data_IF_638543946766
#
_entry.id   IF_638543946766
#
_cell.length_a   1.000
_cell.length_b   1.000
_cell.length_c   1.000
_cell.angle_alpha   90.00
_cell.angle_beta   90.00
_cell.angle_gamma   90.00
#
_symmetry.space_group_name_H-M   'P 1'
#
loop_
_entity.id
_entity.type
_entity.pdbx_description
1 polymer ?
#
# COMPACT_ATOMS: atom_id res chain seq x y z
N UNK A 1 -20.20 -22.68 10.25
CA UNK A 1 -19.79 -21.31 10.59
C UNK A 1 -18.36 -21.13 10.17
N UNK A 2 -18.41 -20.18 9.76
CA UNK A 2 -17.10 -19.57 9.20
C UNK A 2 -16.12 -19.15 10.31
N UNK A 3 -15.46 -19.84 10.84
CA UNK A 3 -14.09 -20.09 11.42
C UNK A 3 -13.63 -18.58 11.46
N UNK A 4 -13.03 -17.73 12.03
CA UNK A 4 -12.20 -16.56 12.20
C UNK A 4 -11.04 -16.97 11.42
N UNK A 5 -10.72 -15.59 11.09
CA UNK A 5 -9.13 -15.22 10.08
C UNK A 5 -8.09 -15.31 11.63
N UNK A 6 -6.97 -16.08 11.30
CA UNK A 6 -6.20 -16.20 12.81
C UNK A 6 -4.84 -16.31 11.74
N UNK A 7 -4.20 -16.10 10.95
CA UNK A 7 -2.76 -16.44 9.88
C UNK A 7 -2.64 -15.75 8.78
N UNK A 8 -2.23 -15.13 8.56
CA UNK A 8 -1.75 -14.36 7.26
C UNK A 8 -0.55 -14.53 6.41
N UNK A 9 -0.29 -14.86 5.29
CA UNK A 9 1.02 -14.44 4.62
C UNK A 9 0.99 -12.98 4.31
N UNK A 10 1.89 -12.16 4.29
CA UNK A 10 2.15 -10.91 3.45
C UNK A 10 3.00 -11.02 3.03
N UNK A 11 3.54 -10.58 2.00
CA UNK A 11 4.35 -10.18 0.43
C UNK A 11 4.56 -8.69 0.55
N UNK A 12 5.72 -8.55 0.68
CA UNK A 12 6.14 -6.95 0.55
C UNK A 12 6.12 -6.34 2.40
N UNK A 13 6.02 -7.33 3.24
CA UNK A 13 5.86 -6.89 4.67
C UNK A 13 6.56 -5.87 5.03
N UNK A 14 8.12 -5.26 3.92
CA UNK A 14 8.82 -4.79 4.72
C UNK A 14 8.54 -2.91 4.04
N UNK A 15 7.57 -2.54 3.00
CA UNK A 15 7.08 -1.45 2.70
C UNK A 15 6.09 -0.58 4.00
N UNK A 16 6.07 0.47 4.03
CA UNK A 16 5.24 1.08 4.45
C UNK A 16 3.80 0.85 4.93
N UNK A 17 3.05 0.09 4.30
CA UNK A 17 1.76 -0.45 4.43
C UNK A 17 2.04 -2.12 4.93
N UNK A 18 2.85 -2.33 4.46
CA UNK A 18 3.22 -3.91 4.63
C UNK A 18 3.89 -4.03 5.83
N UNK A 19 4.62 -3.05 7.00
CA UNK A 19 4.71 -3.00 8.01
C UNK A 19 4.04 -2.72 8.92
N UNK A 20 3.00 -1.80 8.65
CA UNK A 20 1.86 -1.34 9.62
C UNK A 20 0.96 -2.70 9.52
N UNK A 21 0.69 -2.94 7.88
CA UNK A 21 -0.05 -4.18 8.49
C UNK A 21 0.40 -5.44 9.22
N UNK A 22 1.50 -5.83 9.47
CA UNK A 22 2.45 -6.73 10.02
C UNK A 22 1.91 -6.13 11.60
N UNK A 23 2.40 -5.22 11.68
CA UNK A 23 1.89 -4.27 13.26
C UNK A 23 -0.03 -4.66 13.62
N UNK A 24 -0.54 -4.80 12.90
CA UNK A 24 -2.01 -4.43 12.84
C UNK A 24 -2.67 -6.23 13.30
N UNK A 25 -1.96 -7.10 12.38
CA UNK A 25 -2.16 -8.46 12.59
C UNK A 25 -2.04 -9.22 13.93
N UNK A 26 -0.30 -8.66 14.34
CA UNK A 26 -0.17 -8.96 15.54
C UNK A 26 -0.53 -8.55 16.79
N UNK A 27 -1.21 -7.38 16.92
CA UNK A 27 -2.04 -6.69 17.84
C UNK A 27 -3.05 -7.60 17.94
N UNK A 28 -3.79 -7.81 16.55
CA UNK A 28 -4.86 -8.77 16.79
C UNK A 28 -4.70 -9.93 17.16
N UNK A 29 -3.87 -10.63 17.59
CA UNK A 29 -3.17 -11.89 18.15
C UNK A 29 -3.25 -12.67 16.63
N UNK A 30 -2.86 -12.26 15.89
CA UNK A 30 -2.54 -13.15 14.30
C UNK A 30 -1.21 -13.97 14.48
N UNK A 31 -1.14 -14.91 13.71
CA UNK A 31 -0.08 -15.46 13.60
C UNK A 31 0.58 -14.88 11.95
N UNK A 32 1.89 -14.22 11.79
CA UNK A 32 1.96 -13.30 10.60
C UNK A 32 3.12 -14.06 9.99
N UNK A 33 2.80 -15.15 9.11
CA UNK A 33 3.97 -15.35 7.77
C UNK A 33 4.52 -14.05 6.49
N UNK A 34 5.75 -13.08 7.11
CA UNK A 34 6.36 -12.42 6.27
C UNK A 34 7.06 -12.32 5.28
N UNK A 35 6.71 -12.74 4.22
CA UNK A 35 7.60 -12.97 3.36
C UNK A 35 8.96 -12.00 2.49
N UNK A 36 9.62 -12.17 2.91
CA UNK A 36 10.88 -10.53 2.17
C UNK A 36 12.07 -11.66 0.92
N UNK A 37 12.10 -10.99 0.33
CA UNK A 37 13.26 -11.32 -0.35
C UNK A 37 14.59 -11.39 0.72
N UNK A 38 15.38 -12.73 -0.05
CA UNK A 38 16.67 -13.28 0.41
C UNK A 38 17.59 -12.47 0.56
N UNK A 39 18.39 -12.15 2.00
CA UNK A 39 19.20 -10.83 2.10
C UNK A 39 18.26 -9.80 1.98
N UNK A 40 16.86 -9.40 2.57
CA UNK A 40 16.80 -8.03 1.92
C UNK A 40 17.58 -7.22 3.55
N UNK A 41 17.95 -6.03 3.00
CA UNK A 41 18.60 -5.24 4.36
C UNK A 41 17.11 -4.70 5.28
N UNK A 42 15.79 -4.26 4.10
CA UNK A 42 14.63 -3.87 5.36
C UNK A 42 13.89 -4.77 6.11
N UNK A 43 14.61 -5.89 5.66
CA UNK A 43 14.00 -7.36 6.69
C UNK A 43 14.00 -6.95 8.93
N UNK A 44 14.88 -6.30 8.66
CA UNK A 44 15.68 -5.64 10.03
C UNK A 44 14.51 -4.81 10.49
N UNK A 45 13.55 -4.05 9.98
CA UNK A 45 12.08 -3.19 10.23
C UNK A 45 10.85 -3.70 10.45
N UNK A 46 11.17 -5.59 10.80
CA UNK A 46 9.94 -5.95 11.09
C UNK A 46 10.10 -6.00 12.33
N UNK A 47 9.04 -5.95 13.35
CA UNK A 47 8.93 -6.37 14.32
C UNK A 47 9.34 -7.52 15.02
N UNK A 48 9.78 -7.60 16.45
CA UNK A 48 10.21 -8.49 17.39
C UNK A 48 8.84 -9.26 17.83
N UNK A 49 8.12 -10.32 17.35
CA UNK A 49 7.44 -11.05 18.24
C UNK A 49 7.08 -12.48 17.69
N UNK A 50 6.72 -13.22 18.55
CA UNK A 50 6.26 -14.80 18.81
C UNK A 50 5.55 -15.23 17.62
N UNK A 51 4.57 -14.28 17.54
CA UNK A 51 3.61 -14.74 16.22
C UNK A 51 4.09 -13.95 15.05
N UNK A 52 5.48 -13.50 14.59
CA UNK A 52 5.84 -13.08 13.81
C UNK A 52 7.15 -14.52 13.03
N UNK A 53 5.96 -14.67 11.94
CA UNK A 53 7.85 -15.45 11.29
C UNK A 53 7.66 -15.05 9.91
N UNK A 54 9.35 -15.08 9.96
CA UNK A 54 10.24 -14.16 8.81
C UNK A 54 10.27 -15.28 8.02
N UNK A 55 9.51 -14.89 6.62
CA UNK A 55 9.84 -16.49 5.78
C UNK A 55 11.22 -15.61 4.53
N UNK A 56 12.01 -16.22 4.04
CA UNK A 56 12.88 -16.04 2.94
C UNK A 56 12.59 -16.73 1.97
N UNK A 57 11.94 -15.89 1.16
CA UNK A 57 11.17 -16.45 -0.55
C UNK A 57 11.36 -15.37 -1.32
N UNK A 58 12.01 -15.34 -2.87
CA UNK A 58 11.71 -14.50 -3.61
C UNK A 58 10.44 -14.28 -4.02
N UNK A 59 10.05 -13.26 -4.91
CA UNK A 59 8.63 -13.13 -5.42
C UNK A 59 8.26 -14.23 -6.52
N UNK A 60 9.20 -14.18 -7.49
CA UNK A 60 9.85 -15.48 -8.61
C UNK A 60 9.32 -16.90 -8.10
N UNK A 61 9.35 -16.94 -6.32
CA UNK A 61 9.36 -18.27 -6.11
C UNK A 61 8.38 -18.72 -5.06
N UNK A 62 7.05 -18.34 -5.66
CA UNK A 62 5.61 -18.66 -4.66
C UNK A 62 5.17 -19.67 -4.73
N UNK A 63 5.68 -20.49 -5.65
CA UNK A 63 5.27 -22.18 -5.64
C UNK A 63 6.34 -22.74 -4.14
N UNK A 64 7.00 -22.28 -3.79
CA UNK A 64 7.76 -22.94 -2.43
C UNK A 64 6.75 -22.54 -1.32
N UNK A 65 6.04 -21.46 -1.11
CA UNK A 65 5.46 -20.72 -0.05
C UNK A 65 4.41 -22.02 0.43
N UNK A 66 4.24 -23.03 0.12
CA UNK A 66 3.32 -24.03 0.89
C UNK A 66 4.75 -24.78 1.77
N UNK A 67 5.65 -25.34 1.16
CA UNK A 67 6.86 -25.92 2.03
C UNK A 67 6.97 -25.28 2.89
N UNK A 68 7.24 -24.04 2.43
CA UNK A 68 8.16 -22.70 3.68
C UNK A 68 6.94 -22.65 5.33
N UNK A 69 6.04 -22.57 4.68
CA UNK A 69 4.96 -22.39 5.74
C UNK A 69 4.10 -23.92 5.73
N UNK A 70 4.37 -24.96 6.63
CA UNK A 70 3.80 -26.36 6.14
C UNK A 70 2.20 -26.52 7.13
N UNK A 71 1.95 -24.85 7.96
CA UNK A 71 0.97 -24.82 8.75
C UNK A 71 -0.24 -24.49 8.36
N UNK A 72 0.13 -23.87 6.90
CA UNK A 72 -0.81 -23.43 5.97
C UNK A 72 -1.51 -21.54 6.63
N UNK A 73 -2.31 -20.95 6.02
CA UNK A 73 -2.58 -19.79 6.45
C UNK A 73 -4.32 -19.26 5.50
N UNK A 74 -4.65 -18.53 6.47
CA UNK A 74 -6.03 -18.20 6.48
C UNK A 74 -6.30 -17.48 5.54
N UNK A 75 -4.87 -16.06 4.99
CA UNK A 75 -5.12 -15.13 4.04
C UNK A 75 -3.67 -14.76 3.66
N UNK A 76 -4.07 -14.21 1.98
CA UNK A 76 -2.93 -13.42 1.79
C UNK A 76 -2.91 -12.34 1.43
N UNK A 77 -2.24 -11.62 2.03
CA UNK A 77 -1.78 -10.24 1.61
C UNK A 77 -0.86 -9.72 0.48
N UNK A 78 -0.70 -9.94 -0.38
CA UNK A 78 -0.02 -9.82 -1.61
C UNK A 78 0.15 -8.17 -2.16
N UNK A 79 0.92 -7.14 -1.51
CA UNK A 79 1.64 -6.23 -1.07
C UNK A 79 3.06 -6.04 -1.92
N UNK A 80 3.71 -7.21 -2.30
CA UNK A 80 4.94 -6.77 -3.19
C UNK A 80 4.70 -6.54 -4.52
N UNK A 81 5.51 -5.88 -5.21
CA UNK A 81 5.41 -5.23 -6.48
C UNK A 81 7.16 -4.82 -6.63
N UNK A 82 7.54 -5.28 -7.82
CA UNK A 82 8.91 -4.76 -8.25
C UNK A 82 8.60 -3.40 -9.49
N UNK A 83 9.58 -2.72 -9.16
CA UNK A 83 9.67 -1.36 -10.40
C UNK A 83 8.62 -0.61 -10.06
N UNK A 84 8.27 -0.25 -9.17
CA UNK A 84 6.82 1.20 -8.54
C UNK A 84 7.68 2.48 -8.55
N UNK A 85 8.90 2.96 -9.05
CA UNK A 85 9.01 4.05 -9.22
C UNK A 85 10.26 4.29 -10.64
N UNK A 86 10.09 5.69 -10.66
CA UNK A 86 11.21 5.97 -12.01
C UNK A 86 10.68 5.38 -13.69
N UNK A 87 11.73 5.13 -14.15
CA UNK A 87 12.12 4.42 -15.29
C UNK A 87 11.18 2.80 -15.91
N UNK A 88 11.44 2.38 -14.80
CA UNK A 88 10.71 0.45 -14.53
C UNK A 88 9.54 0.58 -14.50
N UNK A 89 8.87 1.61 -14.06
CA UNK A 89 6.88 1.92 -14.00
C UNK A 89 6.81 1.46 -15.76
N UNK A 90 7.63 1.69 -16.50
CA UNK A 90 7.54 1.59 -17.91
C UNK A 90 8.12 0.69 -18.64
N UNK A 91 8.90 -0.72 -18.09
CA UNK A 91 9.86 -1.47 -18.26
C UNK A 91 8.42 -2.53 -18.13
N UNK A 92 8.02 -2.42 -19.76
CA UNK A 92 6.71 -3.50 -20.19
C UNK A 92 7.36 -5.24 -19.61
N UNK A 93 8.50 -5.48 -19.77
CA UNK A 93 9.05 -7.34 -19.43
C UNK A 93 8.51 -7.11 -18.10
N UNK A 94 9.21 -6.39 -17.09
CA UNK A 94 9.15 -6.67 -15.56
C UNK A 94 7.52 -6.12 -15.27
N UNK A 95 7.20 -5.27 -15.84
CA UNK A 95 5.58 -5.14 -15.49
C UNK A 95 5.35 -6.54 -15.64
N UNK A 96 5.45 -6.65 -16.59
CA UNK A 96 4.73 -8.35 -17.30
C UNK A 96 5.32 -9.68 -16.09
N UNK A 97 6.05 -9.44 -15.69
CA UNK A 97 6.57 -10.46 -14.64
C UNK A 97 6.00 -10.34 -13.26
N UNK A 98 5.53 -8.99 -13.34
CA UNK A 98 4.60 -8.88 -11.89
C UNK A 98 3.37 -9.49 -12.38
N UNK A 99 2.68 -9.50 -13.06
CA UNK A 99 1.71 -10.14 -13.03
C UNK A 99 1.87 -11.51 -13.06
N UNK A 100 2.39 -12.33 -13.88
CA UNK A 100 2.90 -13.67 -13.47
C UNK A 100 2.93 -13.99 -12.05
N UNK A 101 4.00 -13.28 -11.34
CA UNK A 101 4.06 -13.32 -10.33
C UNK A 101 2.66 -13.40 -9.24
N UNK A 102 1.78 -12.54 -9.33
CA UNK A 102 0.35 -12.27 -9.01
C UNK A 102 -0.22 -13.50 -8.87
N UNK A 103 -0.01 -14.11 -10.06
CA UNK A 103 -1.17 -15.33 -10.45
C UNK A 103 -0.23 -16.42 -9.36
N UNK A 104 1.04 -16.41 -9.52
CA UNK A 104 1.72 -17.84 -8.64
C UNK A 104 1.43 -17.65 -7.29
N UNK A 105 1.41 -16.09 -6.83
CA UNK A 105 1.23 -16.30 -5.24
C UNK A 105 -0.44 -16.60 -5.35
N UNK A 106 -1.57 -16.35 -5.93
CA UNK A 106 -2.83 -16.47 -5.86
C UNK A 106 -3.13 -18.15 -6.00
N UNK A 107 -2.34 -18.84 -6.75
CA UNK A 107 -1.65 -20.36 -6.23
C UNK A 107 -1.55 -20.74 -5.42
N UNK A 108 -0.41 -20.36 -4.80
CA UNK A 108 0.37 -20.50 -3.52
C UNK A 108 -0.74 -20.65 -2.32
N UNK A 109 -1.39 -19.05 -2.90
CA UNK A 109 -2.26 -19.10 -1.45
C UNK A 109 -3.47 -20.28 -1.30
N UNK A 110 -3.83 -20.80 -2.20
CA UNK A 110 -4.65 -21.74 -2.65
C UNK A 110 -4.37 -22.79 -1.65
N UNK A 111 -2.92 -23.35 -2.17
CA UNK A 111 -2.65 -24.58 -1.71
C UNK A 111 -1.73 -24.38 -0.21
N UNK A 112 -2.12 -23.36 0.51
CA UNK A 112 -1.64 -22.79 1.55
C UNK A 112 -2.96 -23.04 2.50
N UNK A 113 -4.26 -23.25 1.97
CA UNK A 113 -5.42 -22.83 2.45
C UNK A 113 -6.20 -21.88 2.43
N UNK A 114 -5.82 -20.76 2.12
CA UNK A 114 -6.12 -19.04 2.09
C UNK A 114 -7.80 -19.51 1.91
N UNK A 115 -8.00 -18.77 1.85
CA UNK A 115 -9.43 -18.23 2.05
C UNK A 115 -9.85 -17.55 1.22
N UNK A 116 -9.44 -16.29 1.54
CA UNK A 116 -9.45 -15.06 1.00
C UNK A 116 -7.64 -14.13 0.44
N UNK A 117 -8.04 -13.79 -0.54
CA UNK A 117 -7.10 -13.09 -1.15
C UNK A 117 -7.16 -11.82 -1.53
N UNK A 118 -6.04 -10.76 -0.75
CA UNK A 118 -6.04 -9.53 -0.71
C UNK A 118 -4.91 -8.94 -1.31
N UNK A 119 -5.17 -8.45 -2.75
CA UNK A 119 -4.29 -8.04 -3.49
C UNK A 119 -3.90 -6.47 -3.85
N UNK A 120 -2.47 -5.75 -3.83
CA UNK A 120 -2.78 -4.55 -3.45
C UNK A 120 -2.82 -4.19 -5.16
N UNK A 121 -3.98 -3.28 -5.35
CA UNK A 121 -3.67 -2.20 -6.67
C UNK A 121 -3.25 -1.12 -6.51
N UNK A 122 -3.72 -0.23 -7.56
CA UNK A 122 -2.98 1.51 -7.16
C UNK A 122 -3.78 2.28 -7.67
N UNK A 123 -3.84 3.54 -7.96
CA UNK A 123 -4.70 4.53 -8.04
C UNK A 123 -4.27 4.87 -10.04
N UNK A 124 -3.10 3.67 -9.94
CA UNK A 124 -2.47 4.12 -11.23
C UNK A 124 -3.30 3.48 -12.53
N UNK A 125 -3.82 2.57 -11.59
CA UNK A 125 -5.06 2.04 -12.94
C UNK A 125 -5.93 2.81 -13.29
N UNK A 126 -6.90 3.41 -12.88
CA UNK A 126 -7.56 4.66 -13.04
C UNK A 126 -7.25 5.64 -14.45
N UNK A 127 -6.02 5.63 -14.35
CA UNK A 127 -5.37 6.90 -15.41
C UNK A 127 -5.30 8.55 -14.78
N UNK A 128 -5.97 9.16 -15.88
CA UNK A 128 -5.77 10.64 -15.17
C UNK A 128 -7.26 10.44 -14.94
N UNK A 129 -8.47 10.94 -13.57
CA UNK A 129 -9.76 10.93 -13.31
C UNK A 129 -9.69 12.86 -12.83
N UNK A 130 -10.42 13.38 -13.09
CA UNK A 130 -11.27 14.20 -12.46
C UNK A 130 -12.10 13.73 -11.73
N UNK A 131 -12.10 14.16 -9.83
CA UNK A 131 -12.69 14.07 -9.50
C UNK A 131 -12.61 12.71 -8.21
N UNK A 132 -14.06 12.42 -7.77
CA UNK A 132 -13.84 11.63 -6.70
C UNK A 132 -13.35 9.93 -7.48
N UNK A 133 -12.11 9.15 -6.76
CA UNK A 133 -12.11 7.95 -7.70
C UNK A 133 -12.97 6.89 -6.86
N UNK A 134 -13.85 6.21 -7.57
CA UNK A 134 -14.63 5.12 -7.00
C UNK A 134 -14.29 3.74 -7.40
N UNK A 135 -15.18 2.55 -6.87
CA UNK A 135 -14.68 1.00 -7.50
C UNK A 135 -15.11 1.17 -9.18
N UNK A 136 -16.01 1.48 -9.45
CA UNK A 136 -16.69 1.62 -10.94
C UNK A 136 -16.09 2.50 -11.88
N UNK A 137 -15.18 3.61 -11.06
CA UNK A 137 -14.63 4.54 -12.32
C UNK A 137 -14.09 4.24 -13.32
N UNK A 138 -14.21 4.19 -14.34
CA UNK A 138 -13.23 3.77 -15.57
C UNK A 138 -11.90 3.45 -15.10
N UNK A 139 -11.19 2.64 -15.93
CA UNK A 139 -10.06 2.66 -15.93
C UNK A 139 -9.07 2.32 -17.32
N UNK A 140 -8.74 3.49 -17.45
CA UNK A 140 -7.28 4.08 -18.70
C UNK A 140 -5.98 4.40 -18.21
N UNK A 141 -5.49 3.17 -17.62
CA UNK A 141 -3.91 3.28 -17.14
C UNK A 141 -2.47 3.73 -18.36
N UNK A 142 -2.64 4.64 -18.19
CA UNK A 142 -1.50 6.27 -18.91
C UNK A 142 0.25 5.41 -18.83
N UNK A 143 0.50 4.84 -18.03
CA UNK A 143 1.75 3.47 -18.15
C UNK A 143 1.43 2.11 -17.88
N UNK A 144 2.50 1.67 -17.91
CA UNK A 144 3.00 0.00 -17.84
C UNK A 144 2.61 -0.39 -16.19
N UNK A 145 3.16 0.68 -14.97
CA UNK A 145 3.18 0.01 -13.82
C UNK A 145 1.54 -0.15 -14.01
N UNK A 146 0.73 0.95 -14.17
CA UNK A 146 -0.85 0.87 -13.98
C UNK A 146 -1.70 -0.33 -14.58
N UNK A 147 -1.07 -0.29 -16.34
CA UNK A 147 -1.79 -0.99 -16.74
C UNK A 147 -1.79 -2.60 -16.35
N UNK A 148 -0.07 -3.20 -15.59
CA UNK A 148 0.12 -4.21 -14.98
C UNK A 148 -0.87 -4.96 -13.92
N UNK A 149 -1.28 -3.37 -13.22
CA UNK A 149 -1.64 -3.36 -11.87
C UNK A 149 -3.20 -4.03 -12.07
N UNK A 150 -3.82 -3.11 -13.18
CA UNK A 150 -5.43 -3.87 -13.62
C UNK A 150 -5.48 -5.17 -14.01
N UNK A 151 -4.36 -5.27 -14.75
CA UNK A 151 -4.12 -6.65 -15.43
C UNK A 151 -4.25 -7.86 -14.59
N UNK A 152 -3.44 -7.60 -13.50
CA UNK A 152 -2.94 -8.47 -12.25
C UNK A 152 -4.28 -8.97 -11.54
N UNK A 153 -5.69 -7.43 -11.69
CA UNK A 153 -6.48 -7.85 -10.59
C UNK A 153 -7.21 -8.40 -10.96
N UNK A 154 -7.38 -8.00 -12.48
CA UNK A 154 -8.90 -8.67 -13.11
C UNK A 154 -8.36 -10.44 -13.60
N UNK A 155 -6.84 -10.28 -13.77
CA UNK A 155 -6.77 -12.25 -13.70
C UNK A 155 -6.95 -13.38 -12.45
N UNK A 156 -5.95 -12.41 -11.22
CA UNK A 156 -6.52 -13.22 -9.92
C UNK A 156 -7.36 -12.93 -9.66
N UNK A 157 -8.58 -12.58 -9.88
CA UNK A 157 -9.91 -12.03 -9.37
C UNK A 157 -11.01 -13.53 -10.36
N UNK A 158 -10.59 -13.61 -11.66
CA UNK A 158 -11.03 -14.84 -12.27
C UNK A 158 -10.36 -16.26 -11.76
N UNK A 159 -8.93 -15.96 -11.71
CA UNK A 159 -8.55 -17.10 -10.61
C UNK A 159 -8.63 -17.60 -9.56
N UNK A 160 -8.82 -16.72 -8.82
CA UNK A 160 -9.56 -16.71 -7.35
C UNK A 160 -10.90 -17.66 -7.41
N UNK A 161 -11.77 -17.12 -8.44
CA UNK A 161 -13.07 -17.84 -8.47
C UNK A 161 -13.15 -19.16 -8.81
N UNK A 162 -12.29 -19.48 -9.80
CA UNK A 162 -11.75 -21.11 -9.69
C UNK A 162 -11.19 -22.00 -8.84
N UNK A 163 -10.64 -21.17 -7.68
CA UNK A 163 -9.89 -21.42 -6.82
C UNK A 163 -11.14 -21.81 -5.15
N UNK A 164 -12.12 -21.27 -5.50
CA UNK A 164 -13.21 -21.16 -4.34
C UNK A 164 -12.67 -20.18 -3.75
N UNK A 165 -12.11 -19.31 -4.17
CA UNK A 165 -11.62 -17.95 -2.94
C UNK A 165 -11.90 -16.80 -2.89
N UNK A 166 -11.92 -16.39 -1.55
CA UNK A 166 -12.38 -14.96 -1.85
C UNK A 166 -11.60 -13.86 -2.45
N UNK A 167 -11.51 -12.74 -3.45
CA UNK A 167 -10.99 -12.04 -4.23
C UNK A 167 -11.18 -10.50 -3.80
N UNK A 168 -10.28 -9.90 -3.08
CA UNK A 168 -10.27 -8.11 -3.15
C UNK A 168 -9.37 -7.98 -3.31
N UNK A 169 -9.63 -6.71 -4.22
CA UNK A 169 -8.31 -5.49 -4.85
C UNK A 169 -8.51 -4.46 -4.31
N UNK A 170 -7.38 -4.10 -3.74
CA UNK A 170 -7.40 -2.72 -3.23
C UNK A 170 -6.31 -1.39 -3.86
N UNK A 171 -7.16 -0.79 -4.51
CA UNK A 171 -6.43 0.05 -5.10
C UNK A 171 -6.10 1.17 -3.85
N UNK A 172 -4.74 0.95 -3.43
CA UNK A 172 -4.25 2.24 -3.22
C UNK A 172 -3.96 3.62 -3.59
N UNK A 173 -4.16 4.90 -2.98
CA UNK A 173 -3.65 6.00 -3.38
C UNK A 173 -1.95 6.45 -2.74
N UNK A 174 -3.10 7.69 -2.35
CA UNK A 174 -1.31 7.85 -1.46
C UNK A 174 -1.31 7.97 0.16
N UNK A 175 -0.55 6.61 0.51
CA UNK A 175 -0.25 6.16 1.29
C UNK A 175 1.48 6.59 2.27
N UNK A 176 1.38 7.16 3.34
CA UNK A 176 2.58 7.48 4.27
C UNK A 176 2.09 7.05 5.56
N UNK A 177 4.00 6.70 6.15
CA UNK A 177 4.14 6.46 7.06
C UNK A 177 5.41 5.62 7.34
N UNK A 178 5.94 4.98 8.66
CA UNK A 178 7.45 4.76 8.92
C UNK A 178 7.19 3.38 7.84
N UNK A 179 8.54 3.88 7.68
CA UNK A 179 9.14 2.85 6.45
C UNK A 179 9.55 3.02 4.72
N UNK A 180 8.23 4.08 4.76
CA UNK A 180 8.01 4.37 3.26
C UNK A 180 9.06 4.66 2.77
N UNK A 181 8.88 4.53 0.74
CA UNK A 181 10.03 5.02 0.47
C UNK A 181 10.56 6.37 0.22
N UNK A 182 11.56 6.60 0.30
CA UNK A 182 12.57 7.56 0.74
C UNK A 182 12.50 8.62 -0.50
N UNK A 183 12.28 8.57 -1.18
CA UNK A 183 11.94 9.45 -2.88
C UNK A 183 10.36 9.43 -3.24
N UNK A 184 9.45 9.10 -2.01
CA UNK A 184 8.21 9.93 -1.98
C UNK A 184 7.99 11.29 -0.83
N UNK A 185 7.47 11.56 -1.59
CA UNK A 185 6.45 13.56 -1.31
C UNK A 185 6.94 12.80 0.40
N UNK A 186 6.41 12.73 1.22
CA UNK A 186 6.49 13.14 2.69
C UNK A 186 7.37 12.51 3.34
N UNK A 187 8.08 11.08 3.35
CA UNK A 187 9.67 10.84 3.47
C UNK A 187 10.69 12.11 3.15
N UNK A 188 10.37 12.36 1.94
CA UNK A 188 11.88 13.26 1.49
C UNK A 188 12.01 14.53 1.64
N UNK A 189 10.40 15.09 1.76
CA UNK A 189 10.37 16.32 2.38
C UNK A 189 10.76 16.20 4.35
N UNK A 190 10.20 15.28 4.91
CA UNK A 190 10.40 15.23 6.45
C UNK A 190 12.55 14.89 6.35
N UNK A 191 12.80 14.64 5.55
CA UNK A 191 14.33 14.33 5.69
C UNK A 191 15.02 15.87 5.13
N UNK A 192 14.54 16.44 4.58
CA UNK A 192 14.84 17.39 4.23
C UNK A 192 14.72 18.88 4.89
N UNK A 193 13.70 18.72 5.63
CA UNK A 193 13.51 20.27 6.94
C UNK A 193 14.34 19.07 8.44
N UNK A 194 14.35 18.24 8.72
CA UNK A 194 15.70 17.47 9.25
C UNK A 194 16.65 17.97 9.13
N UNK A 195 17.29 17.97 7.82
CA UNK A 195 18.65 18.39 7.86
C UNK A 195 18.56 20.11 7.61
N UNK A 196 17.18 20.90 7.76
CA UNK A 196 17.43 22.18 7.77
C UNK A 196 17.65 22.95 6.27
N UNK A 197 16.84 21.79 5.49
CA UNK A 197 17.02 22.15 3.83
C UNK A 197 15.61 22.83 3.62
N UNK A 198 15.92 24.28 2.89
CA UNK A 198 14.54 24.51 2.00
C UNK A 198 14.41 24.14 1.06
N UNK A 199 13.38 22.93 0.64
CA UNK A 199 13.22 22.09 -0.57
C UNK A 199 12.90 23.11 -1.60
N UNK A 200 13.10 22.75 -2.65
CA UNK A 200 12.08 23.43 -4.11
C UNK A 200 10.58 22.73 -4.13
N UNK A 201 9.45 23.00 -4.28
CA UNK A 201 8.26 22.64 -4.54
C UNK A 201 7.49 23.25 -5.37
N UNK A 202 6.43 22.64 -6.12
CA UNK A 202 5.70 23.30 -6.99
C UNK A 202 4.90 23.76 -5.82
N UNK A 203 3.60 24.84 -6.58
CA UNK A 203 2.84 25.64 -6.06
C UNK A 203 2.24 24.87 -5.26
N UNK A 204 1.98 23.56 -4.87
CA UNK A 204 0.89 23.02 -3.84
C UNK A 204 -0.02 22.53 -4.06
N UNK A 205 -0.95 23.50 -5.43
CA UNK A 205 -2.39 23.78 -5.58
C UNK A 205 -3.34 22.61 -5.62
N UNK A 206 -2.42 21.25 -6.03
CA UNK A 206 -3.18 19.72 -6.08
C UNK A 206 -4.39 19.55 -4.99
N UNK A 207 -4.97 18.74 -5.63
CA UNK A 207 -6.25 18.39 -4.27
C UNK A 207 -5.74 16.83 -3.86
N UNK A 208 -5.12 16.49 -2.69
CA UNK A 208 -4.26 15.12 -2.68
C UNK A 208 -4.97 14.90 -1.14
N UNK A 209 -4.83 13.19 -1.29
CA UNK A 209 -5.64 12.49 -0.47
C UNK A 209 -4.90 11.41 0.07
N UNK A 210 -3.86 11.74 1.54
CA UNK A 210 -3.13 11.36 1.94
C UNK A 210 -3.80 10.09 3.31
N UNK A 211 -3.32 8.76 3.12
CA UNK A 211 -3.81 8.17 3.99
C UNK A 211 -2.56 7.80 5.01
N UNK A 212 -2.85 7.81 6.30
CA UNK A 212 -1.86 7.16 7.00
C UNK A 212 -1.40 5.74 7.37
N UNK A 213 -0.32 5.15 7.43
CA UNK A 213 -0.11 3.24 6.79
C UNK A 213 -0.69 2.49 7.82
N UNK A 214 -1.16 2.98 9.43
CA UNK A 214 -1.90 2.60 10.06
C UNK A 214 -3.40 2.25 9.87
N UNK A 215 -3.61 3.17 9.18
CA UNK A 215 -5.24 3.48 8.91
C UNK A 215 -5.64 2.69 7.53
N UNK A 216 -4.14 2.43 6.58
CA UNK A 216 -4.49 1.40 5.28
C UNK A 216 -4.33 0.11 6.02
N UNK A 217 -3.93 -0.30 6.99
CA UNK A 217 -3.53 -1.87 7.39
C UNK A 217 -4.74 -2.14 8.04
N UNK A 218 -5.38 -1.20 9.16
CA UNK A 218 -6.63 -1.41 9.62
C UNK A 218 -7.87 -2.13 8.60
N UNK A 219 -7.61 -1.29 7.42
CA UNK A 219 -8.50 -1.22 6.47
C UNK A 219 -8.31 -2.51 5.63
N UNK A 220 -7.14 -2.97 4.95
CA UNK A 220 -6.76 -4.28 4.62
C UNK A 220 -7.38 -5.46 5.57
N UNK A 221 -7.16 -4.91 6.88
CA UNK A 221 -7.24 -6.33 8.07
C UNK A 221 -9.14 -6.63 7.95
N UNK A 222 -9.87 -5.40 8.41
CA UNK A 222 -11.08 -5.13 7.98
C UNK A 222 -11.74 -6.31 6.55
N UNK A 223 -11.29 -5.70 5.72
CA UNK A 223 -11.39 -6.04 4.08
C UNK A 223 -11.00 -7.77 3.85
N UNK A 224 -9.95 -8.02 4.96
CA UNK A 224 -9.96 -9.79 4.67
C UNK A 224 -10.92 -10.09 5.56
N UNK A 225 -11.81 -9.65 6.13
CA UNK A 225 -12.57 -10.56 7.57
C UNK A 225 -14.27 -10.60 6.48
N UNK A 226 -14.57 -9.13 6.35
CA UNK A 226 -16.21 -8.97 6.14
C UNK A 226 -15.71 -8.35 4.58
N UNK A 227 -14.82 -7.88 3.75
CA UNK A 227 -15.09 -7.36 1.96
C UNK A 227 -15.97 -8.31 1.22
N UNK A 228 -16.12 -7.97 -0.01
CA UNK A 228 -17.28 -8.27 -0.19
C UNK A 228 -15.93 -9.75 -1.94
N UNK A 229 -16.62 -10.58 -2.02
CA UNK A 229 -15.75 -11.22 -2.79
C UNK A 229 -15.66 -10.52 -4.25
N UNK A 230 -14.92 -10.48 -4.74
CA UNK A 230 -14.73 -9.96 -6.25
C UNK A 230 -14.89 -8.07 -6.12
N UNK A 231 -14.76 -7.82 -5.33
CA UNK A 231 -14.85 -6.34 -4.79
C UNK A 231 -13.39 -5.32 -4.89
N UNK A 232 -13.81 -4.66 -5.39
CA UNK A 232 -12.55 -2.93 -5.71
C UNK A 232 -12.96 -2.06 -4.72
N UNK A 233 -11.94 -1.71 -4.15
CA UNK A 233 -12.08 -0.81 -3.14
C UNK A 233 -10.63 0.28 -3.14
N UNK A 234 -11.15 1.46 -3.98
CA UNK A 234 -10.05 2.41 -3.72
C UNK A 234 -9.82 2.51 -2.33
N UNK A 235 -8.55 3.13 -1.67
CA UNK A 235 -7.94 2.87 -0.44
C UNK A 235 -7.64 4.52 -0.47
N UNK A 236 -7.95 5.19 0.63
CA UNK A 236 -7.19 6.75 0.78
C UNK A 236 -8.19 7.07 2.22
N UNK A 237 -7.77 8.35 2.09
CA UNK A 237 -8.88 8.73 3.62
C UNK A 237 -9.81 9.22 3.21
N UNK A 238 -11.02 9.61 2.18
CA UNK A 238 -11.53 10.15 1.83
C UNK A 238 -11.56 11.59 1.31
N UNK A 239 -10.86 11.86 2.33
CA UNK A 239 -10.51 13.77 1.91
C UNK A 239 -9.24 14.54 1.19
N UNK A 240 -9.53 14.73 0.12
CA UNK A 240 -8.59 15.57 -0.56
C UNK A 240 -8.33 17.19 -0.12
N UNK A 241 -7.01 17.74 0.19
CA UNK A 241 -6.50 19.30 0.48
C UNK A 241 -5.34 19.78 -0.46
N UNK A 242 -5.17 20.87 -0.81
CA UNK A 242 -3.97 21.49 -1.05
C UNK A 242 -3.34 21.06 -0.47
N UNK A 243 -2.34 20.18 -1.41
CA UNK A 243 -0.69 19.63 -1.27
C UNK A 243 0.40 20.93 -0.55
N UNK A 244 0.01 21.69 -0.76
CA UNK A 244 0.50 22.59 0.46
C UNK A 244 0.15 22.56 1.84
N UNK A 245 -0.87 22.35 2.19
CA UNK A 245 -1.08 21.98 3.26
C UNK A 245 -0.21 20.94 4.40
N UNK A 246 -0.31 19.93 3.54
CA UNK A 246 0.56 18.48 4.10
C UNK A 246 1.88 19.42 4.25
N UNK A 247 2.49 20.25 3.55
CA UNK A 247 3.79 20.63 3.15
C UNK A 247 4.26 21.40 4.91
N UNK A 248 3.31 22.16 4.97
CA UNK A 248 3.04 23.57 5.36
C UNK A 248 2.80 22.54 7.35
N UNK A 249 1.94 21.67 7.28
CA UNK A 249 2.22 20.76 8.48
C UNK A 249 3.20 19.91 9.13
N UNK A 250 3.79 19.62 7.56
CA UNK A 250 5.48 18.71 8.04
C UNK A 250 6.58 19.63 8.41
N UNK A 251 6.21 21.02 7.79
CA UNK A 251 7.29 21.87 8.44
C UNK A 251 6.71 22.43 9.08
N UNK A 252 5.87 22.87 9.70
CA UNK A 252 5.44 23.50 11.33
C UNK A 252 5.83 22.35 12.53
N UNK A 253 5.69 21.32 12.31
CA UNK A 253 6.05 19.80 12.49
C UNK A 253 7.61 20.13 13.53
N UNK A 254 8.62 19.80 12.47
CA UNK A 254 9.76 20.04 12.31
C UNK A 254 10.63 20.98 12.67
N UNK A 255 10.34 21.99 11.76
CA UNK A 255 10.85 23.47 12.26
C UNK A 255 9.92 25.03 11.85
N UNK A 256 9.12 25.27 12.97
CA UNK A 256 8.07 25.72 12.83
C UNK A 256 8.55 27.55 11.85
N UNK A 257 8.10 27.79 11.02
CA UNK A 257 8.79 29.32 10.61
C UNK A 257 9.73 29.12 9.53
N UNK A 258 10.53 27.74 8.79
CA UNK A 258 11.62 27.60 8.02
C UNK A 258 10.53 27.97 6.76
N UNK A 259 11.14 28.61 5.95
CA UNK A 259 10.59 29.11 4.42
C UNK A 259 10.54 28.15 4.09
N UNK A 260 9.27 27.73 2.93
CA UNK A 260 9.16 26.89 1.69
C UNK A 260 9.18 27.37 0.62
N UNK A 261 10.01 26.65 -0.60
CA UNK A 261 10.24 26.86 -1.91
C UNK A 261 9.15 26.51 -2.62
N UNK A 262 7.82 27.38 -2.46
CA UNK A 262 6.62 26.90 -3.13
C UNK A 262 6.84 27.83 -4.44
N UNK A 263 6.26 27.01 -5.73
CA UNK A 263 5.98 28.13 -7.24
C UNK A 263 7.77 27.35 -7.53
N UNK A 264 9.17 26.90 -6.70
CA UNK A 264 10.27 26.69 -7.59
C UNK A 264 10.32 26.21 -8.65
N UNK A 265 9.70 24.96 -8.52
CA UNK A 265 9.34 23.79 -9.14
C UNK A 265 8.16 23.77 -10.68
N UNK A 266 7.99 23.85 -11.60
CA UNK A 266 6.97 23.73 -12.64
C UNK A 266 6.33 22.17 -12.51
N UNK A 267 5.05 22.54 -12.67
CA UNK A 267 4.17 21.10 -12.56
C UNK A 267 5.27 20.27 -13.52
N UNK A 268 4.86 18.81 -13.44
CA UNK A 268 5.25 17.67 -14.29
C UNK A 268 4.01 18.02 -15.52
N UNK A 269 4.31 17.88 -16.63
CA UNK A 269 3.65 17.47 -18.14
C UNK A 269 2.48 16.63 -17.39
N UNK A 270 1.10 16.58 -17.84
CA UNK A 270 0.34 15.77 -17.19
C UNK A 270 -0.01 15.44 -15.69
N UNK A 271 0.59 16.73 -15.26
CA UNK A 271 0.27 16.13 -13.71
C UNK A 271 -1.10 16.37 -13.06
N UNK A 272 -1.49 15.20 -11.96
CA UNK A 272 -2.37 14.89 -11.61
C UNK A 272 -2.77 16.00 -10.59
N UNK A 273 -4.26 16.74 -10.96
CA UNK A 273 -4.15 17.39 -10.05
C UNK A 273 -5.43 17.34 -9.66
N UNK A 274 -6.00 16.24 -9.44
CA UNK A 274 -6.56 15.77 -8.33
C UNK A 274 -7.07 14.79 -8.02
N UNK A 275 -6.66 14.14 -6.57
CA UNK A 275 -6.79 12.87 -6.30
C UNK A 275 -7.45 12.59 -4.80
N UNK A 276 -8.67 11.74 -4.89
CA UNK A 276 -9.45 11.36 -3.94
C UNK A 276 -9.87 9.98 -3.52
N UNK A 277 -9.96 9.56 -3.03
CA UNK A 277 -10.63 7.87 -2.54
C UNK A 277 -12.08 7.93 -2.46
N UNK A 278 -13.04 7.14 -2.78
CA UNK A 278 -14.01 7.25 -2.21
C UNK A 278 -14.47 5.94 -1.33
N UNK A 279 -14.96 6.03 0.09
CA UNK A 279 -14.01 5.31 0.77
C UNK A 279 -15.64 4.27 1.00
N UNK A 280 -16.41 4.90 0.46
CA UNK A 280 -18.11 4.47 0.87
C UNK A 280 -18.33 2.79 0.95
N UNK A 281 -17.39 2.30 -0.15
CA UNK A 281 -17.43 0.75 -0.26
C UNK A 281 -17.58 0.15 0.97
N UNK A 282 -16.21 0.66 1.00
CA UNK A 282 -14.89 0.47 2.53
C UNK A 282 -15.77 0.23 3.65
N UNK A 283 -16.05 1.53 3.89
CA UNK A 283 -17.23 1.56 5.00
C UNK A 283 -18.41 0.78 5.19
N UNK A 284 -19.42 0.27 4.06
CA UNK A 284 -20.35 0.28 3.81
C UNK A 284 -20.29 -1.68 4.37
N UNK A 285 -19.47 -2.40 3.75
CA UNK A 285 -19.13 -3.83 3.60
C UNK A 285 -18.11 -4.03 4.73
N UNK A 286 -17.55 -3.19 5.89
CA UNK A 286 -17.14 -3.35 7.13
C UNK A 286 -17.15 -2.77 8.10
N UNK A 287 -17.49 -1.45 7.91
CA UNK A 287 -18.29 -0.67 9.55
C UNK A 287 -16.56 0.04 9.17
N UNK A 288 -15.66 -0.05 8.79
CA UNK A 288 -14.41 0.95 9.13
C UNK A 288 -14.44 2.31 8.08
N UNK A 289 -13.46 3.08 8.34
CA UNK A 289 -13.51 4.39 8.03
C UNK A 289 -11.99 4.83 8.61
N UNK A 290 -11.31 5.41 7.41
CA UNK A 290 -10.29 5.92 7.75
C UNK A 290 -10.54 7.02 9.18
N UNK A 291 -9.73 7.30 10.29
CA UNK A 291 -9.88 8.01 11.16
C UNK A 291 -8.52 9.18 11.27
N UNK A 292 -7.15 8.55 11.42
CA UNK A 292 -5.90 9.10 11.46
C UNK A 292 -5.87 10.62 11.14
N UNK A 293 -5.79 11.63 11.99
CA UNK A 293 -5.60 13.09 11.03
C UNK A 293 -4.27 13.53 10.70
N UNK A 294 -3.97 13.62 9.29
CA UNK A 294 -2.40 13.77 8.95
C UNK A 294 -1.61 13.93 9.95
N UNK A 295 -1.74 15.20 10.91
CA UNK A 295 -0.50 15.99 11.79
C UNK A 295 -0.30 14.79 12.73
N UNK A 296 -1.18 14.19 13.31
CA UNK A 296 -1.09 12.89 14.05
C UNK A 296 -0.05 12.24 13.33
N UNK A 297 -0.80 11.06 12.67
CA UNK A 297 0.35 10.45 11.30
C UNK A 297 1.61 10.61 11.08
N UNK A 298 1.97 12.52 10.87
CA UNK A 298 3.10 13.15 10.42
C UNK A 298 4.05 12.76 11.40
N UNK A 299 3.18 13.35 13.15
CA UNK A 299 3.90 13.19 13.67
C UNK A 299 4.76 11.97 14.29
N UNK A 300 4.15 10.83 14.61
CA UNK A 300 4.52 9.54 14.40
C UNK A 300 5.44 9.24 12.77
N UNK A 301 5.37 9.55 11.82
CA UNK A 301 6.28 9.50 11.14
C UNK A 301 7.23 10.40 10.91
N UNK A 302 7.35 11.41 11.37
CA UNK A 302 8.88 11.96 11.68
C UNK A 302 9.65 11.81 12.84
N UNK A 303 8.94 11.17 14.08
CA UNK A 303 9.56 10.31 15.26
C UNK A 303 10.60 9.23 14.61
N UNK A 304 9.80 8.39 13.53
CA UNK A 304 10.41 7.25 13.66
C UNK A 304 11.73 7.95 12.52
N UNK A 305 11.70 8.77 11.50
CA UNK A 305 12.68 8.88 10.44
C UNK A 305 14.01 9.83 11.52
N UNK A 306 13.67 10.46 12.74
CA UNK A 306 14.83 10.63 13.98
C UNK A 306 15.15 9.67 14.70
N UNK A 307 14.50 8.72 14.73
CA UNK A 307 14.69 7.33 14.79
C UNK A 307 15.99 6.28 14.02
N UNK A 308 15.64 6.94 12.86
CA UNK A 308 16.25 6.01 11.79
C UNK A 308 16.37 6.71 10.60
N UNK A 309 17.49 7.15 10.79
CA UNK A 309 17.98 8.38 10.23
C UNK A 309 18.85 7.88 8.59
#
# INVERSE_FOLDING_TARGET
MNEALQSAVITGPTGAVGLALCRELLHRGWQVYAVCRPGSARAGRLPQHPNLHKIDCDMSQAAMLPGLIPSGADAMFHLAWGHTMGEGRNDMLAQNENIRYTIEHIRAAAKLGCRVFVGAGSQAEYGRVEGLLQPGTPCFPENGYGMAKLCAGQMTRVEAEKLGMRHIWVRILSVYGPGDNENAMVPSLIRALLRGECPALTAGEQLWDYLYSADAAKALAELAIKGRSGGVYPLGSGRAVPLKEYVETLRDLICPGQPLGFGQRPYAPRQVMHLQADVSALRQDTGYAPATPFAEGAAQTIAWYQENP
#
